data_IF_833719290754
#
_entry.id   IF_833719290754
#
_cell.length_a   1.000
_cell.length_b   1.000
_cell.length_c   1.000
_cell.angle_alpha   90.00
_cell.angle_beta   90.00
_cell.angle_gamma   90.00
#
_symmetry.space_group_name_H-M   'P 1'
#
loop_
_entity.id
_entity.type
_entity.pdbx_description
1 polymer ?
#
# COMPACT_ATOMS: atom_id res chain seq x y z
N UNK A 1 10.63 -3.15 -15.27
CA UNK A 1 11.49 -2.36 -15.31
C UNK A 1 11.19 -0.99 -14.45
N UNK A 2 11.11 -0.77 -13.08
CA UNK A 2 10.45 0.55 -12.49
C UNK A 2 11.43 1.76 -12.76
N UNK A 3 10.80 2.28 -13.93
CA UNK A 3 11.06 3.76 -14.35
C UNK A 3 11.36 4.10 -13.05
N UNK A 4 12.83 5.10 -12.89
CA UNK A 4 12.53 5.59 -11.66
C UNK A 4 11.91 6.76 -11.88
N UNK A 5 10.87 7.38 -11.70
CA UNK A 5 9.81 8.84 -11.57
C UNK A 5 10.57 9.45 -10.59
N UNK A 6 10.49 10.72 -10.95
CA UNK A 6 10.66 11.93 -9.52
C UNK A 6 9.18 12.56 -9.25
N UNK A 7 8.70 12.82 -8.33
CA UNK A 7 7.42 13.85 -7.98
C UNK A 7 7.52 15.37 -8.70
N UNK A 8 6.54 15.31 -9.38
CA UNK A 8 6.15 16.35 -10.16
C UNK A 8 4.84 17.03 -10.01
N UNK A 9 4.52 18.22 -10.32
CA UNK A 9 3.17 18.24 -10.66
C UNK A 9 2.21 17.85 -11.56
N UNK A 10 3.47 17.13 -12.47
CA UNK A 10 2.83 16.52 -13.64
C UNK A 10 2.88 15.00 -13.66
N UNK A 11 3.21 14.56 -12.39
CA UNK A 11 3.50 13.56 -12.13
C UNK A 11 3.90 13.42 -10.50
N UNK A 12 2.61 13.29 -10.19
CA UNK A 12 2.97 13.64 -8.32
C UNK A 12 2.63 12.28 -7.87
N UNK A 13 3.33 12.03 -6.71
CA UNK A 13 3.36 10.53 -5.90
C UNK A 13 2.24 10.56 -4.87
N UNK A 14 2.05 9.09 -4.38
CA UNK A 14 1.85 8.96 -3.26
C UNK A 14 2.58 7.88 -2.25
N UNK A 15 1.89 8.07 -1.24
CA UNK A 15 3.28 7.06 -0.20
C UNK A 15 1.96 6.22 -0.11
N UNK A 16 2.45 4.92 0.22
CA UNK A 16 1.96 3.55 0.34
C UNK A 16 2.57 2.48 1.04
N UNK A 17 2.23 1.86 1.92
CA UNK A 17 3.25 0.71 2.52
C UNK A 17 1.89 -0.44 2.99
N UNK A 18 2.55 -1.53 4.09
CA UNK A 18 1.14 -2.19 4.38
C UNK A 18 1.28 -2.27 5.74
N UNK A 19 0.07 -1.92 6.23
CA UNK A 19 -0.20 -2.41 8.00
C UNK A 19 0.04 -3.22 8.55
N UNK A 20 1.09 -3.09 9.51
CA UNK A 20 2.16 -4.15 10.35
C UNK A 20 1.16 -5.34 10.60
N UNK A 21 -0.13 -4.87 11.22
CA UNK A 21 -0.97 -5.91 12.21
C UNK A 21 -1.72 -6.49 11.25
N UNK A 22 -2.60 -5.95 10.47
CA UNK A 22 -3.76 -6.41 9.41
C UNK A 22 -3.20 -6.65 8.04
N UNK A 23 -2.16 -6.67 7.55
CA UNK A 23 -1.12 -6.35 6.38
C UNK A 23 -1.84 -5.73 5.00
N UNK A 24 -3.16 -5.03 5.50
CA UNK A 24 -4.05 -4.68 4.16
C UNK A 24 -2.68 -3.15 3.69
N UNK A 25 -3.01 -2.77 2.54
CA UNK A 25 -2.70 -1.77 2.02
C UNK A 25 -3.13 -0.55 2.07
N UNK A 26 -2.11 0.44 2.72
CA UNK A 26 -2.80 1.80 3.65
C UNK A 26 -1.78 3.08 2.80
N UNK A 27 -2.08 4.04 2.50
CA UNK A 27 -1.74 5.42 2.52
C UNK A 27 -1.75 6.62 3.20
N UNK A 28 -0.77 7.37 3.19
CA UNK A 28 -0.50 8.36 3.66
C UNK A 28 -1.18 9.65 3.43
N UNK A 29 -2.48 9.51 4.48
CA UNK A 29 -3.26 10.78 3.83
C UNK A 29 -3.24 12.06 5.30
N UNK A 30 -3.73 12.96 5.33
CA UNK A 30 -3.75 13.88 6.29
C UNK A 30 -3.89 13.78 7.34
N UNK A 31 -4.52 13.05 7.79
CA UNK A 31 -4.83 11.99 9.28
C UNK A 31 -3.99 10.97 9.34
N UNK A 32 -2.63 10.85 8.67
CA UNK A 32 -2.47 9.21 9.21
C UNK A 32 -2.65 8.48 7.68
N UNK A 33 -2.12 7.27 8.21
CA UNK A 33 -2.56 6.26 7.10
C UNK A 33 -3.78 5.67 7.01
N UNK A 34 -4.57 5.46 6.74
CA UNK A 34 -5.97 5.17 5.59
C UNK A 34 -5.14 4.03 4.86
N UNK A 35 -6.89 3.66 4.88
CA UNK A 35 -7.01 2.60 3.80
C UNK A 35 -7.59 3.00 2.88
N UNK A 36 -7.92 4.02 2.77
CA UNK A 36 -8.58 5.04 1.62
C UNK A 36 -7.96 5.74 0.43
N UNK A 37 -7.29 4.65 -0.19
CA UNK A 37 -6.59 5.79 -1.52
C UNK A 37 -6.52 6.88 -1.67
N UNK A 38 -7.85 7.27 -2.01
CA UNK A 38 -8.61 8.63 -2.54
C UNK A 38 -8.07 9.62 -1.87
N UNK A 39 -7.94 9.66 -0.51
CA UNK A 39 -7.67 10.19 0.48
C UNK A 39 -6.06 10.57 0.86
N UNK A 40 -5.53 9.59 -0.53
CA UNK A 40 -3.68 9.81 0.10
C UNK A 40 -3.25 11.14 -0.07
N UNK A 41 -2.45 11.88 0.06
CA UNK A 41 -1.28 13.08 0.07
C UNK A 41 -0.77 12.89 -1.25
N UNK A 42 -1.32 14.08 -2.10
CA UNK A 42 -0.19 13.86 -3.33
C UNK A 42 0.94 14.93 -2.92
N UNK A 43 1.98 14.37 -3.40
CA UNK A 43 3.62 15.11 -3.08
C UNK A 43 4.05 15.66 -4.94
N UNK A 44 3.96 16.44 -5.04
CA UNK A 44 3.94 16.73 -6.12
C UNK A 44 5.81 17.73 -6.15
N UNK A 45 6.59 17.47 -4.96
CA UNK A 45 8.20 17.45 -5.14
C UNK A 45 8.54 16.60 -4.83
N UNK A 46 10.13 16.37 -5.30
CA UNK A 46 11.15 15.69 -4.37
C UNK A 46 10.77 15.64 -3.32
N UNK A 47 11.53 16.83 -2.82
CA UNK A 47 11.99 16.92 -1.63
C UNK A 47 10.99 16.65 -0.39
N UNK A 48 9.55 17.11 -0.53
CA UNK A 48 8.51 16.64 0.44
C UNK A 48 8.19 15.19 0.45
N UNK A 49 8.29 14.41 -0.58
CA UNK A 49 8.23 13.25 -1.42
C UNK A 49 9.14 12.19 -0.36
N UNK A 50 10.51 12.61 -0.24
CA UNK A 50 11.81 11.85 0.20
C UNK A 50 11.40 11.77 1.66
N UNK A 51 11.38 13.76 2.03
CA UNK A 51 10.54 13.37 3.29
C UNK A 51 9.90 12.93 4.35
N UNK A 52 8.72 12.70 3.51
CA UNK A 52 7.53 12.12 4.06
C UNK A 52 8.11 10.29 3.71
N UNK A 53 8.73 9.86 2.60
CA UNK A 53 9.02 8.33 2.88
C UNK A 53 10.01 8.36 3.86
N UNK A 54 11.52 8.71 3.98
CA UNK A 54 11.71 8.83 5.75
C UNK A 54 11.66 8.89 6.81
N UNK A 55 10.42 9.51 6.94
CA UNK A 55 9.58 9.76 8.30
C UNK A 55 8.41 8.28 8.35
N UNK A 56 8.04 8.06 6.81
CA UNK A 56 7.47 6.49 7.12
C UNK A 56 8.01 4.85 7.31
N UNK A 57 9.39 5.57 7.00
CA UNK A 57 10.72 4.09 6.46
C UNK A 57 10.96 4.46 8.49
N UNK A 58 10.57 5.09 9.28
CA UNK A 58 11.20 5.18 10.44
C UNK A 58 9.58 4.49 11.25
N UNK A 59 8.63 4.34 11.06
CA UNK A 59 7.41 3.75 11.46
C UNK A 59 7.20 2.28 11.48
N UNK A 60 8.11 1.30 11.28
CA UNK A 60 8.48 0.12 11.66
C UNK A 60 7.38 -0.80 12.33
N UNK A 61 7.28 -0.19 13.37
CA UNK A 61 5.74 -0.56 14.45
C UNK A 61 4.28 -0.34 13.77
N UNK A 62 4.05 0.37 12.40
CA UNK A 62 2.86 0.75 12.57
C UNK A 62 2.72 -0.36 10.99
N UNK A 63 3.76 0.12 9.76
CA UNK A 63 3.75 -0.37 8.66
C UNK A 63 4.64 -1.04 8.51
N UNK A 64 5.01 -1.82 7.15
CA UNK A 64 6.13 -3.13 6.24
C UNK A 64 6.37 -2.52 5.19
N UNK A 65 7.59 -2.20 4.06
CA UNK A 65 7.34 -1.28 3.37
C UNK A 65 7.20 -0.20 2.70
N UNK A 66 7.39 0.66 3.37
CA UNK A 66 6.99 1.77 2.74
C UNK A 66 7.59 2.15 0.99
N UNK A 67 6.61 3.19 0.91
CA UNK A 67 7.73 3.35 -0.86
C UNK A 67 6.42 4.52 -1.98
N UNK A 68 6.89 5.33 -2.41
CA UNK A 68 6.18 5.58 -3.20
C UNK A 68 5.57 5.46 -4.44
N UNK A 69 4.76 6.19 -5.28
CA UNK A 69 4.13 5.41 -5.76
C UNK A 69 3.46 6.68 -6.80
N UNK A 70 4.12 6.62 -8.62
CA UNK A 70 3.14 7.59 -9.05
C UNK A 70 1.43 7.46 -9.31
N UNK A 71 0.77 8.86 -9.50
CA UNK A 71 -0.34 8.76 -9.14
C UNK A 71 -0.82 9.28 -10.04
N UNK A 72 -2.11 8.79 -10.69
CA UNK A 72 -2.83 9.83 -11.44
C UNK A 72 -3.83 10.57 -10.33
N UNK A 73 -4.28 11.87 -10.34
CA UNK A 73 -5.15 12.84 -10.59
C UNK A 73 -6.78 12.50 -10.93
N UNK A 74 -7.78 12.01 -10.58
CA UNK A 74 -9.23 12.02 -11.82
C UNK A 74 -9.73 13.36 -11.61
N UNK A 75 -10.80 13.63 -11.95
CA UNK A 75 -11.33 14.62 -12.19
C UNK A 75 -11.75 15.60 -11.79
N UNK A 76 -12.17 14.85 -10.28
CA UNK A 76 -12.61 15.05 -8.79
C UNK A 76 -11.43 15.56 -7.82
N UNK A 77 -10.08 15.38 -8.70
CA UNK A 77 -8.79 15.64 -7.49
C UNK A 77 -8.28 15.07 -6.59
N UNK A 78 -8.89 13.55 -6.42
CA UNK A 78 -8.75 12.88 -5.94
C UNK A 78 -6.89 11.82 -6.61
N UNK A 79 -6.42 10.88 -5.72
CA UNK A 79 -5.77 10.41 -6.15
C UNK A 79 -5.93 8.98 -6.37
N UNK A 80 -5.47 8.51 -7.75
CA UNK A 80 -5.76 6.97 -8.00
C UNK A 80 -4.14 6.90 -8.27
N UNK A 81 -3.83 4.95 -7.91
CA UNK A 81 -2.78 4.77 -8.08
C UNK A 81 -2.64 4.60 -9.62
N UNK A 82 -1.15 5.45 -10.59
CA UNK A 82 -1.16 5.10 -11.72
C UNK A 82 -0.75 3.41 -11.97
N UNK A 83 -0.52 2.86 -11.63
CA UNK A 83 0.18 1.95 -11.68
C UNK A 83 -1.20 0.37 -11.52
N UNK A 84 -1.05 -0.83 -12.49
CA UNK A 84 -2.26 -1.39 -12.65
C UNK A 84 -1.51 -2.53 -10.95
N UNK A 85 -0.38 -2.65 -10.46
CA UNK A 85 0.24 -3.37 -9.45
C UNK A 85 -0.44 -3.11 -8.13
N UNK A 86 -1.00 -1.80 -8.36
CA UNK A 86 -1.40 -1.00 -6.81
C UNK A 86 -3.17 -1.48 -6.90
N UNK A 87 -3.64 -1.41 -7.72
CA UNK A 87 -5.04 -1.64 -7.78
C UNK A 87 -5.26 -3.06 -7.89
N UNK A 88 -4.44 -3.97 -7.54
CA UNK A 88 -4.35 -5.54 -8.03
C UNK A 88 -3.76 -5.80 -5.96
N UNK A 89 -2.84 -4.95 -5.46
CA UNK A 89 -2.84 -5.22 -3.80
C UNK A 89 -3.83 -4.48 -3.37
N UNK A 90 -4.83 -3.09 -3.60
CA UNK A 90 -6.00 -2.77 -3.25
C UNK A 90 -6.89 -3.85 -2.95
N UNK A 91 -6.98 -4.80 -3.68
CA UNK A 91 -8.21 -5.60 -3.89
C UNK A 91 -7.99 -7.20 -2.53
N UNK A 92 -6.51 -6.95 -1.93
CA UNK A 92 -6.04 -7.79 -0.93
C UNK A 92 -5.80 -9.54 -2.03
N UNK A 93 -5.40 -10.10 -0.81
CA UNK A 93 -4.23 -11.23 -1.16
C UNK A 93 -5.43 -12.18 -2.47
N UNK A 94 -5.40 -12.66 -3.67
CA UNK A 94 -6.16 -13.56 -4.47
C UNK A 94 -6.08 -14.85 -4.24
N UNK A 95 -6.20 -15.08 -2.63
CA UNK A 95 -6.71 -16.49 -1.50
C UNK A 95 -7.87 -16.77 -2.27
N UNK A 96 -8.33 -17.48 -2.96
CA UNK A 96 -9.86 -18.24 -2.58
C UNK A 96 -9.98 -18.58 -1.16
N UNK A 97 -10.97 -18.20 -0.76
CA UNK A 97 -11.56 -18.05 0.79
C UNK A 97 -11.66 -19.57 0.54
N UNK A 98 -11.64 -20.75 0.06
CA UNK A 98 -11.97 -22.00 -0.28
C UNK A 98 -11.24 -22.98 -0.02
N UNK A 99 -9.46 -22.68 0.20
CA UNK A 99 -8.59 -23.54 1.05
C UNK A 99 -9.02 -24.48 2.22
N UNK A 100 -9.82 -24.91 2.19
CA UNK A 100 -10.88 -25.31 3.63
C UNK A 100 -9.42 -26.38 4.25
N UNK A 101 -8.58 -26.08 5.32
CA UNK A 101 -7.67 -26.48 6.12
C UNK A 101 -8.02 -28.47 5.88
N UNK A 102 -7.06 -28.93 5.65
CA UNK A 102 -7.23 -30.46 5.42
C UNK A 102 -7.28 -30.87 6.55
N UNK A 103 -8.07 -31.78 6.74
CA UNK A 103 -8.58 -32.50 8.23
C UNK A 103 -7.15 -32.56 9.27
N UNK A 104 -7.86 -32.40 10.23
CA UNK A 104 -7.06 -32.94 11.60
C UNK A 104 -6.72 -34.30 11.02
N UNK A 105 -5.60 -34.63 11.34
CA UNK A 105 -5.32 -35.83 11.20
C UNK A 105 -5.28 -36.67 13.05
N UNK A 106 -6.51 -37.62 12.91
CA UNK A 106 -7.08 -38.34 14.40
C UNK A 106 -6.07 -38.84 14.45
N UNK A 107 -5.28 -38.36 15.11
CA UNK A 107 -4.20 -39.54 16.39
C UNK A 107 -4.56 -40.75 16.87
N UNK A 108 -5.16 -41.55 16.28
CA UNK A 108 -5.25 -42.86 17.42
C UNK A 108 -5.02 -43.96 16.38
N UNK A 109 -4.25 -45.12 17.38
CA UNK A 109 -4.04 -46.42 16.62
C UNK A 109 -2.73 -46.92 16.11
N UNK A 110 -1.79 -46.50 17.25
CA UNK A 110 -0.61 -47.47 17.40
C UNK A 110 -0.57 -48.54 18.56
N UNK A 111 -1.37 -49.18 18.70
CA UNK A 111 -1.33 -50.48 19.69
C UNK A 111 -0.40 -51.82 19.31
#
# INVERSE_FOLDING_TARGET
MSKTFVPSPRTPAVLTANDLRGGHCVWMGQGGWTTDAGAAILYDDPASADAALAAAQAQGGIVVGPYLVEAVVDDAGRPAPAHFREAFRQAGPSTEPAARHPARFDEAAHA
#
